data_IF_439088224464
#
_entry.id   IF_439088224464
#
_cell.length_a   1.000
_cell.length_b   1.000
_cell.length_c   1.000
_cell.angle_alpha   90.00
_cell.angle_beta   90.00
_cell.angle_gamma   90.00
#
_symmetry.space_group_name_H-M   'P 1'
#
loop_
_entity.id
_entity.type
_entity.pdbx_description
1 polymer ?
#
# COMPACT_ATOMS: atom_id res chain seq x y z
N UNK A 1 -15.52 -22.27 4.47
CA UNK A 1 -13.96 -22.01 4.85
C UNK A 1 -13.55 -21.37 3.73
N UNK A 2 -13.34 -20.11 4.07
CA UNK A 2 -12.32 -19.89 2.99
C UNK A 2 -11.27 -20.27 2.92
N UNK A 3 -10.45 -20.58 2.05
CA UNK A 3 -8.54 -21.30 2.24
C UNK A 3 -8.03 -20.17 1.63
N UNK A 4 -6.89 -19.81 2.02
CA UNK A 4 -5.86 -19.05 1.58
C UNK A 4 -4.91 -19.71 1.24
N UNK A 5 -4.30 -19.36 -0.45
CA UNK A 5 -3.46 -19.88 -0.88
C UNK A 5 -2.24 -20.06 -0.37
N UNK A 6 -1.69 -21.06 -0.22
CA UNK A 6 -0.22 -21.45 0.12
C UNK A 6 0.78 -20.02 -0.35
N UNK A 7 1.77 -19.94 -0.19
CA UNK A 7 3.34 -19.24 -0.17
C UNK A 7 4.28 -19.60 -0.56
N UNK A 8 4.25 -20.47 -0.26
CA UNK A 8 5.60 -21.23 0.21
C UNK A 8 6.81 -21.77 -1.27
N UNK A 9 6.27 -21.63 -2.41
CA UNK A 9 6.67 -21.71 -3.60
C UNK A 9 6.81 -20.66 -3.86
N UNK A 10 6.93 -19.82 -4.13
CA UNK A 10 6.86 -18.62 -4.57
C UNK A 10 8.12 -17.86 -3.47
N UNK A 11 7.97 -18.06 -2.25
CA UNK A 11 8.45 -17.36 -1.61
C UNK A 11 9.83 -18.50 -1.46
N UNK A 12 10.23 -19.66 -1.47
CA UNK A 12 11.25 -20.11 -1.96
C UNK A 12 12.49 -20.02 -2.74
N UNK A 13 11.25 -19.83 -3.64
CA UNK A 13 11.93 -19.55 -5.31
C UNK A 13 12.56 -17.86 -5.30
N UNK A 14 12.02 -16.80 -4.56
CA UNK A 14 12.53 -15.41 -4.05
C UNK A 14 13.63 -15.81 -3.89
N UNK A 15 13.33 -16.20 -2.69
CA UNK A 15 14.74 -16.26 -1.49
C UNK A 15 15.95 -17.41 -2.25
N UNK A 16 15.80 -17.48 -2.85
CA UNK A 16 17.04 -18.78 -3.81
C UNK A 16 17.15 -17.29 -4.85
N UNK A 17 16.92 -16.48 -5.48
CA UNK A 17 17.41 -15.80 -6.26
C UNK A 17 17.99 -14.70 -5.46
N UNK A 18 17.38 -14.10 -4.26
CA UNK A 18 17.55 -12.82 -3.59
C UNK A 18 19.67 -13.84 -2.88
N UNK A 19 19.70 -15.07 -2.24
CA UNK A 19 20.25 -15.52 -2.36
C UNK A 19 21.51 -15.44 -3.06
N UNK A 20 20.79 -16.09 -4.78
CA UNK A 20 22.04 -16.76 -5.60
C UNK A 20 22.60 -15.07 -5.97
N UNK A 21 21.84 -13.90 -6.03
CA UNK A 21 22.46 -12.18 -6.54
C UNK A 21 23.11 -11.41 -5.25
N UNK A 22 23.51 -12.12 -3.97
CA UNK A 22 23.90 -11.49 -2.77
C UNK A 22 25.45 -11.26 -2.81
N UNK A 23 25.99 -11.85 -4.36
CA UNK A 23 27.71 -12.17 -3.63
C UNK A 23 27.78 -11.77 -5.46
N UNK A 24 27.26 -11.57 -6.41
CA UNK A 24 27.59 -11.07 -7.81
C UNK A 24 27.52 -10.07 -7.83
N UNK A 25 27.84 -9.49 -9.31
CA UNK A 25 28.59 -8.58 -9.34
C UNK A 25 27.40 -7.13 -9.59
N UNK A 26 27.71 -5.84 -8.52
CA UNK A 26 26.85 -5.11 -8.34
C UNK A 26 26.50 -4.46 -9.63
N UNK A 27 25.16 -4.56 -10.52
CA UNK A 27 24.60 -3.98 -11.64
C UNK A 27 23.36 -3.01 -11.17
N UNK A 28 23.08 -1.64 -11.63
CA UNK A 28 22.05 -1.19 -10.99
C UNK A 28 20.47 -1.68 -11.15
N UNK A 29 20.66 -3.18 -13.12
CA UNK A 29 19.46 -3.58 -13.27
C UNK A 29 19.94 -4.71 -11.92
N UNK A 30 20.49 -5.42 -11.72
CA UNK A 30 20.34 -6.10 -10.77
C UNK A 30 19.53 -5.98 -9.12
N UNK A 31 20.00 -4.59 -8.92
CA UNK A 31 20.18 -4.07 -7.78
C UNK A 31 18.33 -3.48 -7.79
N UNK A 32 17.65 -3.39 -9.07
CA UNK A 32 16.28 -3.64 -8.79
C UNK A 32 15.48 -4.23 -9.08
N UNK A 33 16.08 -5.60 -9.79
CA UNK A 33 15.35 -7.14 -9.30
C UNK A 33 15.63 -7.53 -8.17
N UNK A 34 16.60 -7.38 -7.85
CA UNK A 34 16.68 -7.86 -5.84
C UNK A 34 15.91 -6.42 -5.07
N UNK A 35 15.67 -5.71 -5.31
CA UNK A 35 14.51 -4.96 -4.86
C UNK A 35 12.90 -5.62 -5.01
N UNK A 36 12.65 -5.85 -5.93
CA UNK A 36 11.59 -6.44 -6.51
C UNK A 36 11.76 -7.49 -5.57
N UNK A 37 12.00 -8.76 -5.80
CA UNK A 37 12.45 -9.75 -5.35
C UNK A 37 11.83 -9.98 -3.56
N UNK A 38 12.89 -8.79 -3.27
CA UNK A 38 12.47 -8.47 -1.47
C UNK A 38 11.11 -8.49 -1.21
N UNK A 39 10.57 -6.70 -2.05
CA UNK A 39 9.19 -7.11 -2.11
C UNK A 39 8.12 -7.54 -2.03
N UNK A 40 8.06 -8.98 -3.42
CA UNK A 40 7.58 -9.72 -3.37
C UNK A 40 7.54 -10.91 -1.71
N UNK A 41 9.34 -11.32 -1.51
CA UNK A 41 9.14 -12.19 -0.72
C UNK A 41 8.83 -11.82 0.75
N UNK A 42 9.07 -10.03 1.24
CA UNK A 42 7.82 -9.25 2.11
C UNK A 42 6.38 -9.63 2.18
N UNK A 43 5.79 -9.18 0.84
CA UNK A 43 4.33 -9.34 0.71
C UNK A 43 3.97 -10.50 0.66
N UNK A 44 4.47 -11.53 0.26
CA UNK A 44 3.73 -13.04 0.30
C UNK A 44 4.02 -13.33 2.15
N UNK A 45 4.98 -13.02 2.71
CA UNK A 45 5.59 -14.04 4.09
C UNK A 45 4.33 -12.96 5.07
N UNK A 46 3.85 -11.73 4.69
CA UNK A 46 3.19 -11.06 5.71
C UNK A 46 2.06 -11.39 5.53
N UNK A 47 1.24 -11.21 6.84
CA UNK A 47 -0.13 -11.30 6.52
C UNK A 47 -0.78 -10.34 5.96
N UNK A 48 -2.17 -10.40 5.57
CA UNK A 48 -2.89 -9.29 4.78
C UNK A 48 -3.48 -8.20 5.56
N UNK A 49 -2.87 -6.99 5.45
CA UNK A 49 -2.93 -5.76 6.19
C UNK A 49 -4.59 -5.48 6.06
N UNK A 50 -5.13 -4.89 6.95
CA UNK A 50 -7.00 -4.60 6.95
C UNK A 50 -6.83 -3.46 8.28
N UNK A 51 -7.15 -2.30 7.18
CA UNK A 51 -7.48 -0.92 8.42
C UNK A 51 -8.13 -0.87 8.16
N UNK A 52 -9.09 -0.04 9.44
CA UNK A 52 -9.95 0.47 10.22
C UNK A 52 -9.85 1.86 10.15
N UNK A 53 -10.55 2.47 9.28
CA UNK A 53 -10.42 4.14 9.23
C UNK A 53 -12.16 4.30 9.37
N UNK A 54 -12.04 6.04 9.47
CA UNK A 54 -13.39 6.53 9.74
C UNK A 54 -13.15 7.61 10.95
N UNK A 55 -14.18 8.02 11.30
CA UNK A 55 -14.49 9.32 12.30
C UNK A 55 -14.19 9.32 13.60
N UNK A 56 -13.83 10.05 14.36
CA UNK A 56 -13.99 9.37 16.39
C UNK A 56 -15.58 9.24 16.02
N UNK A 57 -15.41 7.77 16.89
CA UNK A 57 -16.49 7.40 17.33
C UNK A 57 -17.18 5.85 16.58
N UNK A 58 -16.77 6.08 15.45
CA UNK A 58 -17.40 5.54 14.08
C UNK A 58 -17.16 3.79 14.87
N UNK A 59 -16.90 3.41 16.16
CA UNK A 59 -16.72 2.01 16.45
C UNK A 59 -15.60 1.35 15.79
N UNK A 60 -14.61 1.58 15.08
CA UNK A 60 -13.40 1.41 14.01
C UNK A 60 -12.62 -0.26 15.63
N UNK A 61 -11.94 0.42 17.00
CA UNK A 61 -11.54 -0.57 17.89
C UNK A 61 -12.48 -1.25 17.78
N UNK A 62 -13.63 -1.40 18.47
CA UNK A 62 -14.82 -2.82 18.76
C UNK A 62 -14.79 -3.35 17.85
N UNK A 63 -14.82 -2.61 16.71
CA UNK A 63 -15.19 -3.64 15.15
C UNK A 63 -14.34 -5.12 15.20
N UNK A 64 -12.61 -4.07 15.35
CA UNK A 64 -11.20 -4.83 15.28
C UNK A 64 -10.95 -5.47 16.31
N UNK A 65 -11.44 -5.28 17.46
CA UNK A 65 -12.02 -6.74 18.41
C UNK A 65 -12.52 -7.68 18.65
N UNK A 66 -13.59 -7.27 17.52
CA UNK A 66 -14.55 -8.44 17.09
C UNK A 66 -13.96 -9.42 16.34
N UNK A 67 -13.34 -8.77 15.22
CA UNK A 67 -12.68 -9.60 14.38
C UNK A 67 -11.60 -10.11 14.78
N UNK A 68 -10.85 -10.00 15.76
CA UNK A 68 -9.70 -10.55 16.29
C UNK A 68 -9.84 -11.74 17.53
N UNK A 69 -11.19 -11.67 17.73
CA UNK A 69 -12.12 -12.38 18.31
C UNK A 69 -11.42 -12.08 19.77
N UNK A 70 -10.99 -11.16 20.18
CA UNK A 70 -10.24 -10.39 20.99
C UNK A 70 -10.26 -9.45 21.87
N UNK A 71 -10.58 -8.85 23.05
CA UNK A 71 -11.11 -7.09 23.91
C UNK A 71 -9.19 -6.93 23.79
N UNK A 72 -9.05 -5.90 22.99
CA UNK A 72 -7.16 -5.57 22.85
C UNK A 72 -7.23 -4.16 22.77
N UNK A 73 -7.97 -3.60 22.15
CA UNK A 73 -7.90 -2.07 21.96
C UNK A 73 -9.17 -1.76 22.53
N UNK A 74 -8.65 -0.30 23.25
CA UNK A 74 -9.66 0.21 24.70
C UNK A 74 -10.64 0.59 23.53
N UNK A 75 -11.89 0.70 23.87
CA UNK A 75 -13.56 1.32 23.56
C UNK A 75 -13.77 2.19 24.19
N UNK A 76 -15.00 2.72 23.61
CA UNK A 76 -15.95 4.16 24.27
C UNK A 76 -14.82 5.34 24.68
N UNK A 77 -15.94 6.10 25.25
CA UNK A 77 -15.41 7.86 24.86
C UNK A 77 -14.13 8.36 25.99
N UNK A 78 -14.00 7.61 27.00
CA UNK A 78 -13.15 7.93 27.90
C UNK A 78 -11.31 7.56 27.91
N UNK A 79 -11.36 7.30 26.58
CA UNK A 79 -9.84 6.57 25.78
C UNK A 79 -9.22 7.57 25.40
N UNK A 80 -7.74 7.98 25.67
CA UNK A 80 -6.75 8.71 25.16
C UNK A 80 -7.04 7.99 23.69
N UNK A 81 -6.49 9.33 23.03
CA UNK A 81 -6.50 8.76 21.18
C UNK A 81 -4.60 8.36 21.24
N UNK A 82 -5.13 6.67 20.79
CA UNK A 82 -4.05 6.15 20.32
C UNK A 82 -3.71 6.53 18.96
N UNK A 83 -1.98 6.20 18.61
CA UNK A 83 -1.34 6.41 17.86
C UNK A 83 -2.08 4.84 16.54
N UNK A 84 -1.13 5.05 15.49
CA UNK A 84 -1.64 3.77 14.93
C UNK A 84 -1.47 2.11 15.29
N UNK A 85 -2.40 1.37 16.07
CA UNK A 85 -2.41 0.09 16.38
C UNK A 85 -2.26 -0.75 15.81
N UNK A 86 -1.43 -1.75 15.18
CA UNK A 86 -1.56 -2.86 14.77
C UNK A 86 -1.66 -4.13 15.44
N UNK A 87 -2.56 -4.83 15.41
CA UNK A 87 -3.04 -6.26 15.70
C UNK A 87 -2.76 -7.45 15.06
N UNK A 88 -1.70 -8.30 15.74
CA UNK A 88 -0.98 -9.60 14.70
C UNK A 88 -1.07 -10.60 15.31
N UNK A 89 -1.02 -11.48 14.93
CA UNK A 89 -1.05 -13.03 15.43
C UNK A 89 0.52 -13.19 15.98
N UNK A 90 0.29 -13.92 17.24
CA UNK A 90 1.77 -14.17 17.89
C UNK A 90 1.41 -15.57 18.60
N UNK A 91 1.88 -16.40 18.72
CA UNK A 91 2.29 -17.45 20.06
C UNK A 91 2.30 -17.05 21.37
N UNK A 92 2.91 -16.35 21.85
CA UNK A 92 2.60 -15.68 23.17
C UNK A 92 2.40 -14.05 22.79
N UNK A 93 1.82 -13.42 23.82
CA UNK A 93 1.07 -12.27 23.59
C UNK A 93 2.52 -11.26 24.06
N UNK A 94 2.74 -10.11 22.85
CA UNK A 94 3.44 -8.87 23.42
C UNK A 94 3.05 -7.56 22.35
N UNK A 95 3.68 -6.95 23.10
CA UNK A 95 3.47 -5.42 22.38
C UNK A 95 4.54 -4.99 22.45
N UNK A 96 4.54 -4.27 21.07
CA UNK A 96 6.37 -3.06 20.07
C UNK A 96 6.01 -1.98 19.93
N UNK A 97 6.37 -1.07 20.81
CA UNK A 97 6.50 0.59 20.32
C UNK A 97 7.44 0.75 19.26
N UNK A 98 6.83 1.39 18.27
CA UNK A 98 7.95 1.79 17.30
C UNK A 98 7.87 3.52 17.05
N UNK A 99 8.47 3.46 16.62
CA UNK A 99 9.22 4.96 15.87
C UNK A 99 9.41 5.31 14.70
N UNK A 100 9.67 5.95 13.44
CA UNK A 100 10.04 5.95 12.49
C UNK A 100 11.60 6.17 12.54
N UNK A 101 12.25 6.82 13.56
CA UNK A 101 13.84 7.20 13.73
C UNK A 101 14.33 6.87 15.05
N UNK A 102 13.99 5.78 15.51
CA UNK A 102 14.41 5.12 16.61
C UNK A 102 14.02 3.91 16.67
N UNK A 103 15.09 2.75 17.18
CA UNK A 103 14.92 1.44 17.70
C UNK A 103 13.37 1.04 18.49
N UNK A 104 12.99 0.05 17.65
CA UNK A 104 11.65 -0.30 18.82
C UNK A 104 12.22 -0.86 19.96
N UNK A 105 10.91 -0.75 20.93
CA UNK A 105 10.79 -1.88 22.56
C UNK A 105 9.77 -2.62 22.53
N UNK A 106 10.21 -3.32 23.13
CA UNK A 106 9.12 -4.89 23.33
C UNK A 106 8.84 -4.78 24.96
N UNK A 107 7.34 -5.44 25.21
CA UNK A 107 6.43 -5.55 26.10
C UNK A 107 6.28 -6.74 25.92
N UNK A 108 6.47 -7.83 27.22
CA UNK A 108 5.55 -8.55 27.12
C UNK A 108 3.95 -8.45 27.42
N UNK A 109 3.23 -9.26 26.98
CA UNK A 109 1.84 -9.32 26.79
C UNK A 109 1.16 -8.22 26.42
N UNK A 110 -0.02 -7.86 26.63
CA UNK A 110 -0.53 -6.53 26.01
C UNK A 110 -0.52 -5.54 27.30
N UNK A 111 0.13 -4.48 26.49
CA UNK A 111 0.38 -3.46 27.80
C UNK A 111 0.21 -2.11 26.94
N UNK A 112 -0.66 -1.82 26.35
CA UNK A 112 -1.19 -0.64 25.29
C UNK A 112 -0.95 1.02 26.12
N UNK A 113 -1.50 0.84 27.80
CA UNK A 113 -1.08 1.97 28.44
C UNK A 113 0.48 2.48 28.22
N UNK A 114 1.53 1.16 28.78
CA UNK A 114 2.72 1.53 28.65
C UNK A 114 3.10 1.90 27.38
N UNK A 115 2.71 1.12 26.16
CA UNK A 115 3.58 1.26 25.00
C UNK A 115 2.80 2.47 24.89
N UNK A 116 1.63 3.26 25.09
CA UNK A 116 1.04 4.61 24.42
C UNK A 116 2.20 5.93 25.56
N UNK A 117 2.23 5.66 26.69
CA UNK A 117 3.25 6.60 27.34
C UNK A 117 4.38 6.87 27.17
N UNK A 118 5.24 5.92 26.10
CA UNK A 118 6.29 5.97 25.49
C UNK A 118 6.30 6.95 23.71
N UNK A 119 5.04 7.30 23.89
CA UNK A 119 4.62 8.63 22.85
C UNK A 119 5.10 8.20 21.29
N UNK A 120 4.89 7.05 20.90
CA UNK A 120 5.40 5.90 19.47
C UNK A 120 4.87 6.62 18.49
N UNK A 121 4.92 6.10 17.55
CA UNK A 121 4.58 6.17 15.99
C UNK A 121 3.42 5.61 15.71
N UNK A 122 3.42 4.54 15.79
CA UNK A 122 2.56 3.11 15.66
C UNK A 122 3.08 1.83 17.20
N UNK A 123 1.98 1.42 17.35
CA UNK A 123 1.94 0.04 18.23
C UNK A 123 1.95 -0.83 18.02
N UNK A 124 2.70 -2.19 17.56
CA UNK A 124 2.09 -3.73 17.29
C UNK A 124 1.75 -4.16 18.90
N UNK A 125 0.31 -4.76 18.40
CA UNK A 125 0.50 -5.96 19.52
C UNK A 125 -0.09 -7.35 18.90
N UNK A 126 1.07 -8.17 19.73
CA UNK A 126 0.64 -10.02 19.02
C UNK A 126 -0.18 -10.38 20.31
N UNK A 127 -1.26 -10.97 19.72
CA UNK A 127 -2.18 -11.99 20.76
C UNK A 127 -2.38 -13.39 19.60
N UNK A 128 -2.47 -14.19 20.49
CA UNK A 128 -2.80 -15.89 19.93
C UNK A 128 -4.10 -15.94 19.33
N UNK A 129 -4.36 -15.31 18.34
CA UNK A 129 -5.84 -15.42 17.82
C UNK A 129 -5.58 -16.22 16.34
N UNK A 130 -6.07 -17.40 15.63
CA UNK A 130 -6.47 -17.96 15.00
C UNK A 130 -6.59 -16.87 13.82
N UNK A 131 -7.62 -16.07 14.02
CA UNK A 131 -8.11 -15.36 12.66
C UNK A 131 -6.83 -14.32 12.16
N UNK A 132 -6.03 -14.04 13.10
CA UNK A 132 -4.86 -12.99 12.87
C UNK A 132 -3.69 -14.00 12.09
N UNK A 133 -4.00 -15.17 11.86
CA UNK A 133 -2.43 -16.18 10.71
C UNK A 133 -2.33 -15.24 9.50
N UNK A 134 -3.64 -15.23 8.82
CA UNK A 134 -3.64 -15.05 7.24
C UNK A 134 -4.12 -13.28 7.25
N UNK A 135 -4.15 -12.61 8.30
CA UNK A 135 -4.59 -10.98 8.29
C UNK A 135 -4.07 -10.57 9.38
N UNK A 136 -3.78 -9.05 8.92
CA UNK A 136 -3.36 -7.96 10.40
C UNK A 136 -4.35 -7.29 10.62
N UNK A 137 -4.62 -6.31 11.77
CA UNK A 137 -5.53 -5.54 12.07
C UNK A 137 -4.99 -4.35 12.26
N UNK A 138 -5.13 -3.01 11.33
CA UNK A 138 -4.49 -1.97 11.74
C UNK A 138 -5.89 -0.45 12.16
N UNK A 139 -5.72 -0.46 13.16
CA UNK A 139 -6.44 0.63 13.67
C UNK A 139 -6.21 1.81 13.20
N UNK A 140 -6.52 2.92 12.95
CA UNK A 140 -5.93 3.99 12.25
C UNK A 140 -6.52 4.88 13.57
N UNK A 141 -6.48 5.81 14.01
CA UNK A 141 -6.59 7.45 14.76
C UNK A 141 -8.05 7.86 14.54
N UNK A 142 -8.87 8.17 14.60
CA UNK A 142 -9.73 8.62 13.99
C UNK A 142 -9.77 10.06 13.98
N UNK A 143 -10.29 10.10 12.21
CA UNK A 143 -10.40 11.14 11.80
C UNK A 143 -11.34 12.33 12.06
N UNK A 144 -11.02 13.34 12.99
CA UNK A 144 -11.86 14.84 13.13
C UNK A 144 -12.33 15.61 12.11
N UNK A 145 -13.22 16.52 11.81
CA UNK A 145 -13.23 17.47 10.55
C UNK A 145 -13.00 18.54 10.45
N UNK A 146 -11.30 19.12 11.93
CA UNK A 146 -11.67 20.17 11.83
C UNK A 146 -9.81 20.41 12.27
N UNK A 147 -9.03 19.09 11.72
CA UNK A 147 -7.86 19.00 12.07
C UNK A 147 -7.36 18.34 11.28
N UNK A 148 -5.64 18.65 11.13
CA UNK A 148 -5.01 17.61 10.13
C UNK A 148 -4.51 16.01 10.05
N UNK A 149 -5.84 15.60 11.22
CA UNK A 149 -6.25 14.09 11.44
C UNK A 149 -6.35 12.98 10.22
N UNK A 150 -7.30 13.82 9.13
CA UNK A 150 -7.79 13.57 7.84
C UNK A 150 -6.13 13.02 6.90
N UNK A 151 -5.41 13.98 6.84
CA UNK A 151 -4.23 13.53 6.08
C UNK A 151 -3.30 12.09 6.52
N UNK A 152 -3.31 12.03 7.64
CA UNK A 152 -2.21 11.10 8.83
C UNK A 152 -3.22 9.94 8.40
N UNK A 153 -4.99 9.78 8.35
CA UNK A 153 -5.57 8.40 7.54
C UNK A 153 -5.05 8.56 6.60
N UNK A 154 -5.09 9.05 5.70
CA UNK A 154 -4.67 9.01 3.97
C UNK A 154 -3.30 8.39 3.99
N UNK A 155 -2.12 8.67 4.70
CA UNK A 155 -0.97 8.63 4.85
C UNK A 155 -0.89 6.85 5.90
N UNK A 156 -1.58 6.90 6.69
CA UNK A 156 -1.27 5.55 7.27
C UNK A 156 -2.08 4.58 6.38
N UNK A 157 -3.19 4.79 5.19
CA UNK A 157 -3.97 4.18 4.58
C UNK A 157 -3.38 3.33 3.38
N UNK A 158 -1.66 3.82 3.15
CA UNK A 158 -0.94 3.78 2.14
C UNK A 158 -0.34 2.16 2.81
N UNK A 159 -0.06 1.88 4.40
CA UNK A 159 -0.15 0.81 4.77
C UNK A 159 -0.16 -0.42 4.88
N UNK A 160 -1.82 -0.27 4.01
CA UNK A 160 -3.05 -1.66 4.07
C UNK A 160 -3.18 -1.58 2.82
N UNK A 161 -3.36 -3.49 2.93
CA UNK A 161 -3.61 -3.90 1.78
C UNK A 161 -5.71 -3.81 1.29
N UNK A 162 -5.99 -3.60 2.85
CA UNK A 162 -7.44 -3.49 1.41
C UNK A 162 -8.11 -2.69 3.36
N UNK A 163 -9.12 -1.48 2.95
CA UNK A 163 -9.39 -0.63 4.15
C UNK A 163 -11.21 -0.86 4.71
N UNK A 164 -11.84 -0.99 5.37
CA UNK A 164 -12.56 -0.81 6.44
C UNK A 164 -13.12 0.97 7.11
N UNK A 165 -14.23 1.01 6.21
CA UNK A 165 -14.41 2.49 6.38
C UNK A 165 -15.63 1.91 7.49
N UNK A 166 -15.08 2.84 8.32
CA UNK A 166 -16.33 2.67 9.51
C UNK A 166 -17.24 3.82 9.36
N UNK A 167 -18.84 4.02 9.30
CA UNK A 167 -19.31 5.15 9.23
C UNK A 167 -20.43 4.80 10.64
N UNK A 168 -20.62 6.05 10.85
CA UNK A 168 -22.36 5.35 12.19
C UNK A 168 -23.35 5.15 11.60
N UNK A 169 -24.37 4.71 11.88
CA UNK A 169 -25.74 4.20 11.39
C UNK A 169 -26.26 5.58 11.64
N UNK A 170 -26.14 6.42 12.79
CA UNK A 170 -27.25 7.16 12.72
C UNK A 170 -26.85 8.45 11.94
N UNK A 171 -25.30 9.09 11.10
CA UNK A 171 -25.42 9.96 10.46
C UNK A 171 -24.67 9.29 9.28
N UNK A 172 -24.80 8.32 8.49
CA UNK A 172 -23.99 7.56 7.83
C UNK A 172 -23.45 8.37 6.70
N UNK A 173 -22.33 7.98 6.25
CA UNK A 173 -21.24 8.58 5.18
C UNK A 173 -21.69 10.40 4.78
N UNK A 174 -21.40 10.99 5.52
CA UNK A 174 -21.33 12.46 5.43
C UNK A 174 -20.47 12.97 4.18
N UNK A 175 -20.91 14.04 3.59
CA UNK A 175 -20.06 14.35 2.80
C UNK A 175 -18.50 14.67 3.27
N UNK A 176 -18.51 14.85 4.26
CA UNK A 176 -16.83 14.86 4.87
C UNK A 176 -16.09 13.49 4.52
N UNK A 177 -16.58 12.57 5.12
CA UNK A 177 -15.95 10.69 4.84
C UNK A 177 -16.21 10.60 3.45
N UNK A 178 -17.30 11.43 2.64
CA UNK A 178 -17.20 11.00 1.29
C UNK A 178 -15.83 11.80 0.63
N UNK A 179 -15.49 13.21 0.94
CA UNK A 179 -14.63 14.14 0.16
C UNK A 179 -13.08 13.17 0.94
N UNK A 180 -13.28 12.38 1.85
CA UNK A 180 -11.86 12.22 2.37
C UNK A 180 -11.65 10.93 1.54
N UNK A 181 -12.61 10.61 1.08
CA UNK A 181 -12.27 8.70 0.78
C UNK A 181 -11.89 8.94 -0.88
N UNK A 182 -12.45 10.04 -1.11
CA UNK A 182 -12.52 10.06 -3.16
C UNK A 182 -10.73 10.24 -2.76
N UNK A 183 -10.07 11.26 -1.86
CA UNK A 183 -8.61 11.10 -1.98
C UNK A 183 -7.92 9.43 -2.04
N UNK A 184 -8.43 8.74 -1.51
CA UNK A 184 -7.94 7.44 -1.68
C UNK A 184 -7.43 6.83 -2.63
N UNK A 185 -6.80 6.07 -3.19
CA UNK A 185 -6.38 5.79 -4.32
C UNK A 185 -7.35 4.78 -5.00
N UNK A 186 -8.02 4.57 -6.49
CA UNK A 186 -8.88 3.20 -6.61
C UNK A 186 -8.46 2.36 -6.33
N UNK A 187 -7.15 1.63 -6.55
CA UNK A 187 -6.95 0.27 -6.19
C UNK A 187 -7.27 -0.09 -4.86
N UNK A 188 -7.09 0.84 -3.94
CA UNK A 188 -7.43 0.37 -2.19
C UNK A 188 -8.93 0.39 -2.42
N UNK A 189 -9.83 1.00 -2.82
CA UNK A 189 -11.13 1.53 -3.01
C UNK A 189 -11.62 0.55 -3.21
N UNK A 190 -11.07 -0.11 -4.44
CA UNK A 190 -11.98 -1.51 -5.19
C UNK A 190 -11.59 -2.61 -4.08
N UNK A 191 -10.62 -2.64 -2.95
CA UNK A 191 -10.66 -3.99 -2.01
C UNK A 191 -11.19 -3.35 -0.81
N UNK A 192 -11.84 -2.17 -0.99
CA UNK A 192 -11.94 -1.62 0.73
C UNK A 192 -13.66 -1.54 0.85
N UNK A 193 -14.48 -2.09 1.98
CA UNK A 193 -15.68 -2.29 2.78
C UNK A 193 -16.20 -0.75 3.11
N UNK A 194 -17.50 -1.06 2.73
CA UNK A 194 -18.16 0.52 4.12
C UNK A 194 -18.90 -0.53 5.15
N UNK A 195 -18.49 0.05 6.16
CA UNK A 195 -19.50 -0.64 6.92
C UNK A 195 -20.15 0.00 7.75
N UNK A 196 -21.66 0.12 8.19
CA UNK A 196 -22.59 1.11 8.93
C UNK A 196 -22.45 0.33 9.92
N UNK A 197 -22.18 0.66 11.09
CA UNK A 197 -22.07 0.45 12.50
C UNK A 197 -23.15 0.88 13.42
N UNK A 198 -23.26 0.40 14.52
CA UNK A 198 -24.26 0.81 15.29
C UNK A 198 -26.03 0.41 15.00
N UNK A 199 -25.79 -0.16 13.71
CA UNK A 199 -27.31 -0.81 13.48
C UNK A 199 -27.91 -1.78 13.97
N UNK A 200 -27.63 -2.00 15.64
CA UNK A 200 -28.08 -2.39 16.46
C UNK A 200 -29.23 -1.58 17.22
N UNK A 201 -28.86 0.04 17.31
CA UNK A 201 -29.66 0.99 17.84
C UNK A 201 -30.60 1.25 17.22
N UNK A 202 -31.92 1.23 18.27
CA UNK A 202 -33.30 0.97 18.01
C UNK A 202 -32.91 2.27 16.64
N UNK A 203 -33.17 3.59 16.95
CA UNK A 203 -32.98 4.78 15.71
C UNK A 203 -32.64 4.60 15.08
N UNK A 204 -31.22 3.84 14.75
CA UNK A 204 -30.57 3.23 13.69
C UNK A 204 -31.80 2.35 12.95
N UNK A 205 -32.31 1.29 12.97
CA UNK A 205 -32.66 0.71 12.69
C UNK A 205 -34.16 0.71 12.20
N UNK A 206 -34.75 1.61 12.53
CA UNK A 206 -35.89 2.14 11.96
C UNK A 206 -35.44 2.49 10.35
N UNK A 207 -34.27 3.07 10.31
CA UNK A 207 -34.18 3.71 9.31
C UNK A 207 -33.34 3.34 7.82
N UNK A 208 -32.70 1.88 9.00
CA UNK A 208 -31.49 1.31 8.66
C UNK A 208 -31.88 0.81 6.98
N UNK A 209 -32.76 0.26 6.24
CA UNK A 209 -33.33 -0.20 5.28
C UNK A 209 -32.66 0.97 3.90
N UNK A 210 -33.41 2.29 4.14
CA UNK A 210 -33.39 3.56 3.27
C UNK A 210 -31.56 4.01 3.26
N UNK A 211 -31.10 3.76 4.31
CA UNK A 211 -29.59 4.26 4.59
C UNK A 211 -28.88 3.28 3.90
N UNK A 212 -29.25 1.90 3.50
CA UNK A 212 -28.31 0.76 2.54
C UNK A 212 -28.98 1.28 1.44
N UNK A 213 -29.93 1.13 0.83
CA UNK A 213 -30.43 1.66 -0.25
C UNK A 213 -30.06 2.81 -1.13
N UNK A 214 -29.84 3.77 0.22
CA UNK A 214 -29.03 4.69 -0.50
C UNK A 214 -27.42 4.66 -0.55
N UNK A 215 -26.67 4.05 0.08
CA UNK A 215 -25.79 3.74 0.28
C UNK A 215 -25.25 2.75 -1.05
N UNK A 216 -26.08 2.10 -1.14
CA UNK A 216 -25.63 0.60 -2.52
C UNK A 216 -25.78 1.40 -3.87
N UNK A 217 -26.71 2.55 -3.95
CA UNK A 217 -26.98 3.43 -4.74
C UNK A 217 -25.66 4.23 -5.09
N UNK A 218 -25.09 4.64 -4.27
CA UNK A 218 -23.39 5.54 -4.29
C UNK A 218 -22.07 4.62 -4.48
N UNK A 219 -22.98 3.81 -4.45
CA UNK A 219 -21.52 2.80 -3.74
C UNK A 219 -20.26 2.31 -4.66
N UNK A 220 -20.55 2.14 -6.54
CA UNK A 220 -20.52 2.01 -7.70
C UNK A 220 -18.83 3.22 -7.60
N UNK A 221 -17.50 1.83 -7.61
CA UNK A 221 -16.12 2.76 -7.21
C UNK A 221 -15.97 3.60 -6.48
N UNK A 222 -16.46 3.16 -5.14
CA UNK A 222 -15.57 3.82 -3.77
C UNK A 222 -15.60 2.52 -3.11
N UNK A 223 -16.61 1.36 -3.37
CA UNK A 223 -16.42 -0.10 -1.98
C UNK A 223 -17.04 -0.87 -2.48
N UNK A 224 -16.16 -2.15 -2.47
CA UNK A 224 -16.53 -3.40 -2.86
C UNK A 224 -18.34 -3.92 -2.46
N UNK A 225 -18.69 -3.50 -1.09
CA UNK A 225 -19.77 -3.83 -0.96
C UNK A 225 -19.98 -2.81 0.96
N UNK A 226 -21.25 -2.95 0.59
CA UNK A 226 -21.93 -2.18 2.28
C UNK A 226 -22.21 -3.40 3.03
N UNK A 227 -22.22 -2.91 4.18
CA UNK A 227 -22.34 -4.09 5.74
C UNK A 227 -23.02 -3.35 6.66
N UNK A 228 -23.79 -3.58 7.10
CA UNK A 228 -24.82 -3.14 8.01
C UNK A 228 -23.91 -3.93 9.10
N UNK A 229 -23.63 -3.29 10.68
CA UNK A 229 -23.36 -4.21 11.84
C UNK A 229 -23.75 -3.82 13.12
N UNK A 230 -24.11 -4.56 14.34
CA UNK A 230 -24.11 -3.96 15.50
C UNK A 230 -23.25 -4.93 16.17
N UNK A 231 -22.49 -4.24 16.31
CA UNK A 231 -20.82 -4.65 17.39
C UNK A 231 -21.13 -5.67 18.27
N UNK A 232 -21.98 -5.03 19.23
CA UNK A 232 -21.93 -5.40 20.54
C UNK A 232 -23.04 -6.43 20.53
N UNK A 233 -24.14 -6.94 19.70
CA UNK A 233 -24.81 -7.91 19.55
C UNK A 233 -23.41 -8.83 18.64
N UNK A 234 -22.81 -8.80 17.75
CA UNK A 234 -21.91 -9.86 16.99
C UNK A 234 -21.12 -10.17 18.34
N UNK A 235 -20.20 -9.38 18.93
CA UNK A 235 -19.77 -9.88 20.19
C UNK A 235 -20.14 -11.19 20.99
N UNK A 236 -21.54 -10.34 21.75
CA UNK A 236 -22.66 -10.94 22.43
C UNK A 236 -22.59 -12.67 21.69
N UNK A 237 -23.21 -12.50 20.17
CA UNK A 237 -23.38 -14.23 19.77
C UNK A 237 -22.03 -15.03 19.55
N UNK A 238 -20.84 -14.10 19.61
CA UNK A 238 -19.58 -15.28 19.71
C UNK A 238 -18.96 -15.30 21.10
N UNK A 239 -19.39 -14.95 22.18
CA UNK A 239 -19.02 -14.75 23.40
C UNK A 239 -20.36 -15.71 24.25
N UNK A 240 -21.22 -16.13 23.47
CA UNK A 240 -22.57 -17.05 23.97
C UNK A 240 -22.08 -18.73 24.34
N UNK A 241 -22.24 -18.93 25.90
CA UNK A 241 -21.97 -19.94 26.07
C UNK A 241 -23.32 -21.04 26.48
N UNK A 242 -23.34 -22.26 26.19
CA UNK A 242 -22.20 -23.34 26.02
C UNK A 242 -21.22 -23.05 24.37
N UNK A 243 -22.46 -22.51 23.66
CA UNK A 243 -22.25 -22.44 22.32
C UNK A 243 -22.55 -21.27 21.79
N UNK A 244 -21.50 -20.62 20.28
CA UNK A 244 -21.69 -19.61 20.29
C UNK A 244 -22.78 -19.83 19.41
N UNK A 245 -24.16 -18.24 19.26
CA UNK A 245 -25.35 -18.30 18.75
C UNK A 245 -24.79 -17.78 17.01
N UNK A 246 -24.76 -18.37 16.49
CA UNK A 246 -24.71 -18.42 15.05
C UNK A 246 -25.58 -17.75 14.57
N UNK A 247 -27.42 -17.93 14.62
CA UNK A 247 -28.42 -17.20 14.01
C UNK A 247 -28.10 -15.72 14.81
N UNK A 248 -27.72 -15.55 15.66
CA UNK A 248 -27.58 -14.01 16.23
C UNK A 248 -26.47 -13.16 15.51
N UNK A 249 -25.18 -14.15 15.28
CA UNK A 249 -23.97 -13.90 14.47
C UNK A 249 -24.87 -13.71 13.06
N UNK A 250 -24.87 -13.85 12.71
CA UNK A 250 -25.87 -13.89 11.48
C UNK A 250 -26.29 -13.00 11.13
N UNK A 251 -27.79 -12.69 12.06
CA UNK A 251 -28.78 -11.55 12.05
C UNK A 251 -28.19 -10.12 11.98
N UNK A 252 -26.70 -10.09 12.81
CA UNK A 252 -26.75 -8.97 13.09
C UNK A 252 -25.41 -8.07 12.22
N UNK A 253 -24.99 -8.65 11.09
CA UNK A 253 -24.03 -8.68 10.28
C UNK A 253 -22.43 -9.09 10.36
N UNK A 254 -22.75 -10.25 11.59
CA UNK A 254 -21.06 -10.38 11.91
C UNK A 254 -20.58 -11.31 10.85
N UNK A 255 -21.36 -12.60 10.75
CA UNK A 255 -20.73 -13.37 10.03
C UNK A 255 -20.85 -13.08 8.46
N UNK A 256 -21.79 -11.77 7.98
CA UNK A 256 -21.71 -10.75 6.79
C UNK A 256 -20.07 -10.56 6.49
N UNK A 257 -19.59 -9.87 7.39
CA UNK A 257 -18.53 -8.69 7.29
C UNK A 257 -17.68 -9.80 7.49
N UNK A 258 -17.34 -10.94 8.68
CA UNK A 258 -16.44 -11.76 8.76
C UNK A 258 -15.86 -12.44 7.31
N UNK A 259 -17.12 -12.99 6.53
CA UNK A 259 -16.39 -13.97 5.66
C UNK A 259 -16.51 -12.69 4.06
N UNK A 260 -16.92 -11.57 4.16
CA UNK A 260 -16.40 -10.15 3.26
C UNK A 260 -14.84 -9.96 3.53
N UNK A 261 -14.48 -9.92 4.63
CA UNK A 261 -12.89 -9.58 5.05
C UNK A 261 -12.16 -10.57 4.72
N UNK A 262 -11.91 -11.84 4.97
CA UNK A 262 -11.69 -12.95 4.32
C UNK A 262 -11.46 -13.32 3.42
N UNK A 263 -12.45 -13.18 2.60
CA UNK A 263 -13.09 -13.13 0.99
C UNK A 263 -11.87 -12.00 0.16
N UNK A 264 -11.97 -10.45 0.53
CA UNK A 264 -11.63 -9.55 0.10
C UNK A 264 -9.66 -10.12 0.47
N UNK A 265 -9.34 -10.57 1.58
CA UNK A 265 -7.77 -10.90 1.77
C UNK A 265 -7.48 -11.54 1.03
N UNK A 266 -8.01 -13.11 0.75
CA UNK A 266 -7.95 -14.03 0.10
C UNK A 266 -7.54 -13.79 -1.21
N UNK A 267 -8.45 -12.56 -1.64
CA UNK A 267 -8.16 -12.21 -3.43
C UNK A 267 -7.56 -11.25 -3.37
N UNK A 268 -6.88 -10.38 -2.74
CA UNK A 268 -5.51 -9.76 -2.49
C UNK A 268 -4.49 -10.69 -2.32
N UNK A 269 -4.32 -11.89 -1.85
CA UNK A 269 -3.38 -12.87 -1.46
C UNK A 269 -2.92 -13.66 -2.77
N UNK A 270 -4.01 -14.14 -3.58
CA UNK A 270 -4.26 -14.57 -5.10
C UNK A 270 -3.43 -13.59 -5.83
N UNK A 271 -3.63 -12.36 -6.02
CA UNK A 271 -3.10 -11.25 -6.78
C UNK A 271 -1.44 -11.40 -6.40
N UNK A 272 -1.17 -11.43 -5.55
CA UNK A 272 -0.11 -11.20 -5.37
C UNK A 272 0.70 -12.51 -5.32
N UNK A 273 0.45 -13.44 -5.42
CA UNK A 273 0.99 -14.58 -5.62
C UNK A 273 1.31 -14.79 -7.82
N UNK A 274 -0.31 -14.07 -7.91
CA UNK A 274 0.07 -13.76 -9.61
C UNK A 274 0.95 -13.14 -9.66
N UNK A 275 1.51 -12.04 -9.33
CA UNK A 275 2.63 -11.17 -9.51
C UNK A 275 3.88 -11.08 -9.21
N UNK A 276 3.49 -12.09 -8.55
CA UNK A 276 5.81 -12.73 -8.13
C UNK A 276 5.28 -13.94 -9.17
N UNK A 277 4.49 -14.78 -9.28
CA UNK A 277 4.70 -15.60 -10.07
C UNK A 277 5.28 -15.03 -11.78
N UNK A 278 4.41 -14.31 -12.40
CA UNK A 278 5.01 -13.89 -13.39
C UNK A 278 6.25 -13.04 -13.42
N UNK A 279 6.70 -12.37 -12.34
CA UNK A 279 7.61 -11.81 -11.92
C UNK A 279 8.91 -13.00 -11.56
N UNK A 280 8.91 -13.83 -11.27
CA UNK A 280 9.70 -14.70 -11.24
C UNK A 280 10.03 -15.68 -12.53
N UNK A 281 8.52 -15.99 -13.54
CA UNK A 281 8.93 -16.36 -14.76
C UNK A 281 9.67 -15.58 -15.84
N UNK A 282 9.78 -14.39 -15.49
CA UNK A 282 9.88 -13.77 -16.68
C UNK A 282 10.97 -12.50 -16.36
N UNK A 283 11.40 -12.39 -15.21
CA UNK A 283 12.70 -11.20 -14.92
C UNK A 283 13.14 -12.26 -14.07
N UNK A 284 13.00 -13.26 -13.02
CA UNK A 284 14.21 -13.75 -11.63
C UNK A 284 14.87 -14.86 -12.01
N UNK A 285 14.05 -15.75 -12.62
CA UNK A 285 14.94 -16.85 -13.35
C UNK A 285 15.52 -16.87 -14.69
N UNK A 286 14.74 -16.01 -15.67
CA UNK A 286 16.15 -15.51 -16.84
C UNK A 286 17.54 -15.12 -16.43
N UNK A 287 17.27 -14.07 -15.41
CA UNK A 287 18.55 -13.51 -14.78
C UNK A 287 19.32 -14.11 -13.75
N UNK A 288 18.60 -15.18 -13.14
CA UNK A 288 19.68 -16.28 -12.64
C UNK A 288 20.20 -17.15 -13.50
N UNK A 289 19.59 -17.49 -14.49
CA UNK A 289 20.36 -18.76 -15.75
C UNK A 289 21.42 -17.63 -16.37
N UNK A 290 21.43 -16.43 -16.69
CA UNK A 290 22.40 -15.82 -17.30
C UNK A 290 23.44 -15.29 -16.01
N UNK A 291 23.33 -15.13 -14.42
CA UNK A 291 24.70 -15.24 -14.05
C UNK A 291 25.39 -16.69 -13.62
N UNK A 292 24.28 -17.75 -13.67
CA UNK A 292 24.92 -18.81 -13.57
C UNK A 292 26.19 -19.23 -14.73
N UNK A 293 25.90 -18.67 -15.90
CA UNK A 293 26.11 -18.74 -17.21
C UNK A 293 27.54 -17.92 -17.13
N UNK A 294 27.39 -16.63 -16.69
CA UNK A 294 29.03 -16.33 -16.07
C UNK A 294 29.44 -16.70 -15.41
N UNK A 295 29.27 -17.69 -14.27
CA UNK A 295 30.12 -17.81 -13.85
C UNK A 295 30.91 -18.90 -13.55
N UNK A 296 30.33 -19.62 -14.67
CA UNK A 296 30.92 -20.72 -15.22
C UNK A 296 31.67 -20.59 -16.77
N UNK A 297 31.15 -19.45 -17.50
CA UNK A 297 32.29 -19.01 -18.47
C UNK A 297 33.72 -17.89 -17.59
N UNK A 298 34.09 -17.77 -16.53
CA UNK A 298 34.70 -17.47 -15.23
C UNK A 298 35.68 -18.68 -15.14
N UNK A 299 35.22 -19.97 -14.81
CA UNK A 299 35.94 -20.94 -14.62
C UNK A 299 37.34 -21.18 -15.32
N UNK A 300 38.62 -21.31 -15.08
CA UNK A 300 39.42 -21.26 -16.16
C UNK A 300 39.59 -23.14 -16.26
N UNK A 301 38.82 -23.89 -16.42
CA UNK A 301 39.11 -25.24 -16.91
C UNK A 301 38.21 -25.57 -18.13
N UNK A 302 36.90 -24.98 -17.98
CA UNK A 302 36.28 -24.92 -19.31
C UNK A 302 36.88 -24.25 -20.55
N UNK A 303 36.80 -25.29 -21.87
CA UNK A 303 37.06 -24.64 -23.31
C UNK A 303 36.10 -23.61 -23.73
N UNK A 304 36.38 -21.99 -24.10
CA UNK A 304 35.99 -21.19 -24.56
C UNK A 304 34.98 -21.67 -25.54
N UNK A 305 33.96 -21.89 -25.80
CA UNK A 305 33.25 -21.38 -27.05
C UNK A 305 33.40 -20.22 -27.74
N UNK A 306 33.83 -20.04 -28.86
CA UNK A 306 33.78 -18.94 -29.99
C UNK A 306 32.07 -18.84 -30.50
N UNK A 307 31.30 -17.82 -29.71
CA UNK A 307 30.19 -17.65 -30.10
C UNK A 307 29.81 -16.32 -28.60
N UNK A 308 29.65 -15.37 -29.35
CA UNK A 308 29.03 -14.17 -29.21
C UNK A 308 27.70 -14.60 -28.13
N UNK A 309 27.81 -14.90 -27.05
CA UNK A 309 26.40 -15.10 -25.48
C UNK A 309 26.18 -13.74 -25.74
N UNK A 310 24.74 -13.28 -25.75
CA UNK A 310 23.93 -11.94 -25.20
C UNK A 310 24.69 -11.71 -23.95
N UNK A 311 24.98 -10.65 -23.49
CA UNK A 311 25.31 -9.64 -22.26
C UNK A 311 23.78 -10.04 -22.08
N UNK A 312 23.98 -9.96 -20.36
CA UNK A 312 22.93 -9.67 -18.86
C UNK A 312 21.76 -8.30 -19.53
N UNK A 313 22.96 -7.59 -20.18
CA UNK A 313 21.88 -6.45 -20.72
C UNK A 313 21.18 -6.76 -22.16
N UNK A 314 21.77 -7.47 -22.86
CA UNK A 314 20.57 -8.10 -24.00
C UNK A 314 19.79 -8.77 -23.95
N UNK A 315 20.02 -9.77 -23.16
CA UNK A 315 18.74 -10.76 -22.29
C UNK A 315 17.93 -10.05 -21.85
N UNK A 316 18.06 -9.11 -20.52
CA UNK A 316 17.12 -8.13 -20.10
C UNK A 316 16.02 -7.13 -20.96
N UNK A 317 17.48 -6.92 -22.24
CA UNK A 317 16.62 -5.85 -23.53
C UNK A 317 15.71 -6.64 -24.21
N UNK A 318 15.53 -7.49 -23.91
CA UNK A 318 14.91 -9.04 -24.67
C UNK A 318 13.22 -9.37 -24.01
N UNK A 319 14.05 -8.98 -22.63
CA UNK A 319 12.61 -9.53 -21.19
C UNK A 319 11.83 -8.83 -21.29
N UNK A 320 12.38 -7.18 -21.27
CA UNK A 320 12.06 -6.00 -20.89
C UNK A 320 11.68 -5.43 -22.05
N UNK A 321 10.79 -5.07 -22.32
CA UNK A 321 10.47 -4.27 -23.83
C UNK A 321 10.82 -3.35 -23.03
N UNK A 322 12.22 -2.79 -24.12
CA UNK A 322 12.57 -1.54 -24.26
C UNK A 322 11.71 -0.62 -23.17
N UNK A 323 12.21 0.22 -22.08
CA UNK A 323 11.83 1.19 -21.69
C UNK A 323 11.43 2.68 -23.13
N UNK A 324 10.73 2.24 -23.95
CA UNK A 324 10.42 3.09 -25.16
C UNK A 324 9.77 3.82 -25.13
N UNK A 325 9.92 4.66 -23.98
CA UNK A 325 9.85 6.27 -23.75
C UNK A 325 10.92 7.03 -23.56
N UNK A 326 11.02 7.51 -25.20
CA UNK A 326 12.42 8.08 -24.46
C UNK A 326 11.95 9.44 -24.13
N UNK A 327 10.85 9.77 -23.75
CA UNK A 327 10.63 11.61 -22.64
C UNK A 327 10.54 10.99 -21.31
N UNK A 328 10.80 9.31 -20.81
CA UNK A 328 10.98 9.17 -19.56
C UNK A 328 12.48 8.55 -19.52
N UNK A 329 12.83 8.38 -20.36
CA UNK A 329 14.80 8.54 -20.42
C UNK A 329 15.70 9.71 -20.19
N UNK A 330 15.12 10.31 -21.05
CA UNK A 330 15.03 12.12 -20.93
C UNK A 330 14.98 12.82 -19.53
N UNK A 331 14.31 12.31 -18.79
CA UNK A 331 13.44 12.54 -17.96
C UNK A 331 14.69 12.24 -16.75
N UNK A 332 15.00 11.15 -16.70
CA UNK A 332 15.63 10.13 -15.71
C UNK A 332 17.36 10.77 -15.61
N UNK A 333 17.76 11.06 -16.89
CA UNK A 333 19.07 11.98 -17.31
C UNK A 333 19.07 13.26 -17.03
N UNK A 334 18.26 13.89 -17.09
CA UNK A 334 17.83 15.56 -16.44
C UNK A 334 18.18 15.16 -15.08
N UNK A 335 17.11 14.50 -14.32
CA UNK A 335 17.29 14.26 -12.92
C UNK A 335 19.30 13.39 -12.31
N UNK A 336 18.82 12.82 -13.11
CA UNK A 336 20.29 12.47 -12.59
C UNK A 336 21.85 13.34 -12.87
N UNK A 337 21.57 14.41 -13.82
CA UNK A 337 22.08 15.68 -13.70
C UNK A 337 22.14 16.27 -12.21
N UNK A 338 20.91 17.04 -11.85
CA UNK A 338 20.83 17.47 -10.66
C UNK A 338 21.24 17.16 -9.83
N UNK A 339 21.25 15.45 -9.48
CA UNK A 339 21.88 14.76 -8.43
C UNK A 339 23.60 14.86 -7.76
N UNK A 340 23.89 14.65 -10.02
CA UNK A 340 25.58 14.64 -9.99
C UNK A 340 26.11 16.24 -9.41
N UNK A 341 25.31 17.16 -10.16
CA UNK A 341 26.01 18.72 -9.37
C UNK A 341 25.44 18.87 -7.93
N UNK A 342 25.06 17.89 -7.43
CA UNK A 342 24.63 18.45 -5.72
C UNK A 342 26.03 17.67 -5.24
N UNK A 343 26.18 16.45 -5.72
CA UNK A 343 27.32 15.77 -4.96
C UNK A 343 28.53 16.29 -5.29
N UNK A 344 28.84 17.08 -6.56
CA UNK A 344 29.84 17.90 -6.74
C UNK A 344 29.98 19.34 -6.21
N UNK A 345 29.13 19.52 -5.87
CA UNK A 345 28.92 20.90 -5.06
C UNK A 345 28.38 21.12 -3.30
N UNK A 346 28.97 20.59 -2.34
CA UNK A 346 28.75 20.60 -0.99
C UNK A 346 28.33 22.12 -0.37
N UNK A 347 28.28 22.88 -1.49
CA UNK A 347 27.25 24.54 -0.95
C UNK A 347 26.41 24.97 -2.11
N UNK A 348 25.79 23.94 -2.67
CA UNK A 348 24.37 24.89 -3.79
C UNK A 348 23.26 25.44 -2.90
N UNK A 349 23.16 26.79 -2.35
CA UNK A 349 22.08 27.63 -2.32
C UNK A 349 20.86 26.45 -2.21
N UNK A 350 20.06 26.31 -1.64
CA UNK A 350 18.96 25.75 -1.38
C UNK A 350 17.75 26.62 -2.41
N UNK A 351 18.07 27.37 -3.04
CA UNK A 351 17.01 28.57 -3.68
C UNK A 351 17.94 28.38 -5.49
N UNK A 352 18.83 27.64 -5.61
CA UNK A 352 19.31 27.62 -6.92
C UNK A 352 19.10 25.89 -6.64
N UNK A 353 19.19 24.55 -6.22
CA UNK A 353 18.28 23.57 -6.45
C UNK A 353 16.79 23.86 -7.12
N UNK A 354 16.06 24.32 -6.07
CA UNK A 354 14.56 24.78 -6.35
C UNK A 354 14.74 25.42 -7.64
N UNK A 355 15.14 25.96 -8.27
CA UNK A 355 15.33 27.14 -9.05
C UNK A 355 15.05 25.60 -10.81
N UNK A 356 16.47 24.67 -10.47
CA UNK A 356 17.28 24.21 -11.39
C UNK A 356 16.12 22.81 -11.37
N UNK A 357 15.17 22.66 -10.17
CA UNK A 357 13.68 21.59 -10.41
C UNK A 357 13.00 21.80 -10.92
N UNK A 358 12.69 23.33 -10.30
CA UNK A 358 11.73 24.32 -11.44
C UNK A 358 12.01 24.12 -12.98
N UNK A 359 13.11 24.60 -13.62
CA UNK A 359 13.39 24.84 -14.63
C UNK A 359 13.19 23.74 -15.81
N UNK A 360 13.62 22.45 -14.94
CA UNK A 360 13.80 21.22 -15.53
C UNK A 360 12.39 20.49 -15.77
N UNK A 361 11.69 20.92 -14.64
CA UNK A 361 9.90 20.30 -14.73
C UNK A 361 8.93 21.43 -15.74
N UNK A 362 9.32 22.34 -16.10
CA UNK A 362 9.01 23.58 -17.45
C UNK A 362 9.21 22.87 -18.57
N UNK A 363 10.33 22.92 -18.69
CA UNK A 363 11.02 22.14 -20.06
C UNK A 363 10.22 20.98 -20.10
N UNK A 364 10.23 19.70 -19.35
CA UNK A 364 8.93 18.91 -19.18
C UNK A 364 8.03 19.62 -19.90
N UNK A 365 7.24 19.84 -18.76
CA UNK A 365 5.90 20.51 -19.43
C UNK A 365 5.62 20.67 -21.04
N UNK A 366 6.45 21.88 -21.32
CA UNK A 366 6.42 22.44 -22.61
C UNK A 366 6.63 21.22 -23.64
N UNK A 367 7.60 20.79 -23.60
CA UNK A 367 7.68 19.27 -24.45
C UNK A 367 6.60 18.61 -24.57
N UNK A 368 5.57 18.21 -23.31
CA UNK A 368 4.77 17.41 -23.41
C UNK A 368 3.44 18.04 -24.21
N UNK A 369 3.13 19.21 -23.77
CA UNK A 369 2.08 20.12 -24.50
C UNK A 369 2.43 20.33 -25.85
N UNK A 370 3.90 20.48 -26.42
CA UNK A 370 3.92 20.54 -28.05
C UNK A 370 4.31 19.27 -28.93
N UNK A 371 3.37 18.04 -28.10
CA UNK A 371 3.05 16.94 -29.04
C UNK A 371 4.41 15.99 -29.18
N UNK A 372 5.13 15.62 -27.69
CA UNK A 372 5.60 14.71 -27.15
C UNK A 372 5.01 12.91 -27.53
N UNK A 373 5.62 12.15 -28.15
CA UNK A 373 4.56 10.63 -28.40
C UNK A 373 4.29 10.39 -27.17
N UNK A 374 3.43 10.73 -26.58
CA UNK A 374 2.42 10.26 -25.00
C UNK A 374 1.02 9.30 -25.66
N UNK A 375 1.18 8.24 -25.24
CA UNK A 375 -0.17 7.61 -25.32
C UNK A 375 -1.17 8.64 -25.12
N UNK A 376 -2.62 8.42 -25.93
CA UNK A 376 -3.90 9.23 -25.46
C UNK A 376 -4.45 9.26 -24.37
N UNK A 377 -3.97 7.28 -23.95
CA UNK A 377 -4.85 7.23 -22.87
C UNK A 377 -4.08 7.74 -21.47
N UNK A 378 -3.20 8.49 -21.77
CA UNK A 378 -1.88 9.03 -20.86
C UNK A 378 -2.14 10.80 -20.60
N UNK A 379 -3.26 11.25 -21.16
CA UNK A 379 -3.55 12.61 -21.51
C UNK A 379 -3.41 13.92 -20.50
N UNK A 380 -3.43 12.97 -18.89
CA UNK A 380 -3.45 13.94 -17.53
C UNK A 380 -1.97 14.24 -17.20
N UNK A 381 -1.11 13.52 -17.84
CA UNK A 381 0.40 13.88 -17.60
C UNK A 381 0.64 15.51 -17.87
N UNK A 382 0.91 16.18 -18.67
CA UNK A 382 1.09 17.47 -18.82
C UNK A 382 0.58 17.90 -17.28
N UNK A 383 -1.11 18.06 -16.99
CA UNK A 383 -1.31 18.70 -15.80
C UNK A 383 -0.62 18.17 -14.68
N UNK A 384 -0.41 17.14 -14.41
CA UNK A 384 0.69 16.72 -13.52
C UNK A 384 1.85 17.56 -13.42
N UNK A 385 2.67 18.10 -14.54
CA UNK A 385 3.35 18.66 -15.02
C UNK A 385 3.26 20.25 -14.31
N UNK A 386 2.37 20.66 -15.10
CA UNK A 386 1.85 21.99 -14.85
C UNK A 386 1.76 22.35 -13.61
N UNK A 387 1.02 21.49 -12.52
CA UNK A 387 1.08 21.45 -10.86
C UNK A 387 2.23 20.92 -10.60
N UNK A 388 3.36 20.36 -10.73
CA UNK A 388 4.33 20.57 -10.27
C UNK A 388 4.75 21.52 -10.63
N UNK A 389 5.28 21.88 -11.63
CA UNK A 389 5.59 23.85 -11.50
C UNK A 389 5.06 24.51 -10.45
N UNK A 390 3.67 24.62 -9.76
CA UNK A 390 3.39 25.46 -9.55
C UNK A 390 3.66 25.63 -7.95
N UNK A 391 3.84 24.00 -7.48
CA UNK A 391 4.17 24.02 -6.22
C UNK A 391 5.26 23.85 -6.03
N UNK A 392 6.90 23.55 -7.15
CA UNK A 392 8.05 24.10 -6.80
C UNK A 392 8.17 25.25 -6.67
N UNK A 393 7.55 26.23 -7.38
CA UNK A 393 7.30 27.75 -7.91
C UNK A 393 6.94 27.91 -5.88
N UNK A 394 6.15 27.56 -5.43
CA UNK A 394 5.70 27.98 -3.84
C UNK A 394 6.24 27.53 -3.09
N UNK A 395 7.03 26.51 -2.75
CA UNK A 395 8.68 25.73 -2.13
C UNK A 395 10.07 26.87 -2.13
N UNK A 396 10.14 27.88 -3.48
CA UNK A 396 11.06 28.82 -3.43
C UNK A 396 10.77 30.32 -1.71
N UNK A 397 9.52 30.13 -2.17
CA UNK A 397 8.79 31.06 -0.89
C UNK A 397 9.38 30.78 0.67
N UNK A 398 9.64 29.24 0.98
CA UNK A 398 9.78 28.30 2.19
C UNK A 398 11.02 28.60 2.87
N UNK A 399 11.15 28.30 4.21
CA UNK A 399 12.65 28.37 4.69
C UNK A 399 13.18 26.90 5.14
N UNK A 400 14.63 26.19 4.96
CA UNK A 400 14.60 25.27 5.69
C UNK A 400 15.25 24.51 4.74
N UNK A 401 14.97 23.34 5.57
CA UNK A 401 15.37 21.82 5.10
C UNK A 401 14.24 21.06 3.92
N UNK A 402 12.96 21.34 4.68
CA UNK A 402 11.89 21.14 4.09
C UNK A 402 11.00 21.06 2.49
N UNK A 403 11.76 22.07 1.72
CA UNK A 403 11.49 22.37 0.84
C UNK A 403 12.39 21.46 -0.29
N UNK A 404 13.99 21.52 -0.25
CA UNK A 404 14.39 20.25 -0.76
C UNK A 404 13.91 19.00 -0.99
N UNK A 405 13.26 18.59 0.16
CA UNK A 405 12.73 16.98 0.09
C UNK A 405 11.47 16.94 -0.21
N UNK A 406 10.85 17.90 -0.22
CA UNK A 406 9.41 18.39 -1.12
C UNK A 406 9.68 18.39 -2.81
N UNK A 407 10.70 18.76 -3.04
CA UNK A 407 11.23 19.02 -4.37
C UNK A 407 11.78 17.88 -4.50
N UNK A 408 12.45 16.93 -4.45
CA UNK A 408 12.62 15.52 -4.93
C UNK A 408 11.67 14.72 -4.75
N UNK A 409 10.51 15.03 -3.68
CA UNK A 409 9.73 13.88 -4.07
C UNK A 409 8.86 14.25 -5.06
N UNK A 410 8.58 15.88 -5.24
CA UNK A 410 8.10 16.13 -6.55
C UNK A 410 8.42 14.97 -7.99
N UNK A 411 9.76 15.40 -7.90
CA UNK A 411 10.57 14.87 -9.45
C UNK A 411 10.07 13.58 -9.20
N UNK A 412 10.35 12.43 -7.95
CA UNK A 412 10.37 11.37 -7.76
C UNK A 412 8.63 10.72 -8.23
N UNK A 413 7.97 10.98 -7.97
CA UNK A 413 6.73 11.28 -8.47
C UNK A 413 6.45 11.24 -10.32
N UNK A 414 7.00 12.57 -10.55
CA UNK A 414 6.88 12.74 -12.21
C UNK A 414 7.23 11.75 -12.39
N UNK A 415 8.29 11.30 -12.43
CA UNK A 415 9.18 9.88 -13.54
C UNK A 415 8.33 8.47 -12.96
N UNK A 416 7.58 8.23 -11.78
CA UNK A 416 6.86 7.62 -11.59
C UNK A 416 5.65 7.79 -12.76
N UNK A 417 5.32 8.39 -12.61
CA UNK A 417 4.00 9.18 -14.13
C UNK A 417 4.05 8.73 -15.46
N UNK A 418 5.96 9.24 -15.32
CA UNK A 418 6.17 8.91 -17.12
C UNK A 418 6.23 7.40 -17.03
N UNK A 419 6.71 6.71 -15.90
CA UNK A 419 7.12 5.28 -16.29
C UNK A 419 5.78 4.68 -16.15
N UNK A 420 4.59 5.19 -15.64
CA UNK A 420 3.35 4.02 -15.98
C UNK A 420 2.66 4.85 -17.11
N UNK A 421 2.80 5.85 -17.56
CA UNK A 421 2.43 5.64 -19.00
C UNK A 421 3.24 5.18 -20.23
N UNK A 422 4.11 4.79 -19.90
CA UNK A 422 5.17 3.77 -21.05
C UNK A 422 4.62 2.46 -20.99
N UNK A 423 3.87 1.71 -19.74
CA UNK A 423 3.33 0.78 -19.71
C UNK A 423 1.93 0.49 -20.42
N UNK A 424 1.42 1.72 -20.62
CA UNK A 424 0.00 1.77 -21.19
C UNK A 424 0.50 1.60 -22.64
N UNK A 425 1.21 2.39 -23.06
CA UNK A 425 1.50 2.42 -24.58
C UNK A 425 1.73 0.65 -24.96
N UNK A 426 2.48 -0.03 -24.00
CA UNK A 426 2.70 -1.25 -24.21
C UNK A 426 1.57 -2.83 -24.31
N UNK A 427 0.56 -2.52 -23.72
CA UNK A 427 -0.83 -3.09 -23.39
C UNK A 427 -1.03 -3.33 -25.04
N UNK A 428 -1.15 -5.23 -25.60
CA UNK A 428 -2.06 -5.53 -26.82
C UNK A 428 -3.46 -4.67 -26.79
N UNK A 429 -3.54 -3.81 -28.14
CA UNK A 429 -4.97 -3.44 -27.90
C UNK A 429 -5.56 -4.65 -28.58
N UNK A 430 -6.50 -4.94 -27.88
CA UNK A 430 -7.63 -6.39 -28.02
C UNK A 430 -8.43 -5.88 -29.44
N UNK A 431 -7.94 -6.05 -30.57
CA UNK A 431 -9.01 -5.85 -31.79
C UNK A 431 -10.32 -6.28 -31.29
N UNK A 432 -11.14 -5.62 -31.04
CA UNK A 432 -12.88 -6.01 -31.47
C UNK A 432 -12.73 -6.21 -32.95
N UNK A 433 -12.84 -6.99 -33.41
CA UNK A 433 -13.21 -7.35 -34.80
C UNK A 433 -14.47 -7.81 -35.23
N UNK A 434 -15.66 -6.74 -35.90
CA UNK A 434 -16.30 -6.83 -36.27
C UNK A 434 -17.18 -8.08 -36.06
#
# INVERSE_FOLDING_TARGET
MIEFPGTEQEVRQLERFLSATEEGPVSKELDALRGRAKEHAERLSSAVSIGFAGEFGAGKSSLANMLAGADILPTGPQHLPLPLVIVTHAEEPETTVGWWDKPTKTYAGVALEKAAADEPDFISVGVNSPALREISLFDLPGSGALDDSYKKTLELLKFVDCAIWCTNGTNAWRETERHLWSQVPQELRDNSLLVVTHADLPTVRDSLDRVLDRLESERDGLFQSVIPIGTPVAVKAMSNEPEPDFALWESCGGQRLAEQVLETASTRRKRDIAAARADIENLFLPALAELERQTEADDPETPRPEATAPTLQDSLSTVMPPLSNPVLQDWLDAIAGIYDDLKESSDIPPADFLRSCQEIVEDFAERLENGAEIDPAADWIPREFEKATDLLLLLQFESGDAPLRDAVSILTQLGDSLAWAGTLAAAPQSRTGT
#
